data_IF_031745776156
#
_entry.id   IF_031745776156
#
_cell.length_a   1.000
_cell.length_b   1.000
_cell.length_c   1.000
_cell.angle_alpha   90.00
_cell.angle_beta   90.00
_cell.angle_gamma   90.00
#
_symmetry.space_group_name_H-M   'P 1'
#
loop_
_entity.id
_entity.type
_entity.pdbx_description
1 polymer ?
#
# COMPACT_ATOMS: atom_id res chain seq x y z
N UNK A 1 -18.84 -42.76 13.57
CA UNK A 1 -17.50 -42.84 14.66
C UNK A 1 -16.61 -41.61 13.83
N UNK A 2 -16.26 -41.41 15.58
CA UNK A 2 -15.57 -39.61 15.54
C UNK A 2 -14.19 -40.03 15.53
N UNK A 3 -13.68 -39.28 14.93
CA UNK A 3 -12.23 -39.03 15.20
C UNK A 3 -11.55 -37.84 14.82
N UNK A 4 -10.88 -37.20 16.22
CA UNK A 4 -10.54 -35.97 16.46
C UNK A 4 -9.03 -35.30 16.18
N UNK A 5 -8.76 -35.05 15.23
CA UNK A 5 -7.35 -35.04 14.67
C UNK A 5 -7.10 -33.40 15.76
N UNK A 6 -6.39 -33.29 17.23
CA UNK A 6 -6.05 -32.21 17.49
C UNK A 6 -4.53 -31.87 17.51
N UNK A 7 -4.66 -30.91 16.47
CA UNK A 7 -2.80 -30.26 16.38
C UNK A 7 -2.00 -30.32 17.71
N UNK A 8 -0.90 -30.27 17.85
CA UNK A 8 0.05 -30.45 18.92
C UNK A 8 0.52 -29.07 19.15
N UNK A 9 0.70 -28.84 20.55
CA UNK A 9 0.90 -27.31 21.11
C UNK A 9 2.40 -27.69 20.89
N UNK A 10 3.30 -25.87 20.13
CA UNK A 10 4.54 -26.28 20.45
C UNK A 10 5.77 -25.42 21.78
N UNK A 11 5.86 -26.30 22.36
CA UNK A 11 6.79 -25.72 23.43
C UNK A 11 7.52 -24.50 23.74
N UNK A 12 7.26 -23.84 24.41
CA UNK A 12 8.57 -22.55 23.69
C UNK A 12 9.52 -22.94 24.97
N UNK A 13 10.82 -23.17 24.31
CA UNK A 13 11.98 -23.06 25.54
C UNK A 13 12.56 -22.14 25.64
N UNK A 14 12.61 -21.45 26.85
CA UNK A 14 12.95 -20.11 27.35
C UNK A 14 14.84 -20.40 27.36
N UNK A 15 15.54 -20.22 26.84
CA UNK A 15 16.86 -20.40 27.20
C UNK A 15 17.64 -18.71 27.94
N UNK A 16 17.79 -18.77 29.29
CA UNK A 16 18.62 -17.86 30.25
C UNK A 16 20.14 -18.50 29.76
N UNK A 17 20.82 -17.50 29.37
CA UNK A 17 22.64 -17.46 28.94
C UNK A 17 22.96 -16.31 30.14
N UNK A 18 23.52 -16.53 31.38
CA UNK A 18 24.07 -15.58 31.95
C UNK A 18 25.74 -15.47 31.99
N UNK A 19 26.68 -14.62 31.53
CA UNK A 19 27.89 -14.60 31.37
C UNK A 19 28.35 -13.14 31.67
N UNK A 20 29.38 -13.63 32.63
CA UNK A 20 29.67 -12.35 33.42
C UNK A 20 30.73 -11.58 32.82
N UNK A 21 31.06 -10.16 33.24
CA UNK A 21 32.67 -9.80 33.46
C UNK A 21 33.38 -9.37 32.60
N UNK A 22 33.94 -8.23 32.34
CA UNK A 22 35.47 -7.46 32.42
C UNK A 22 35.42 -6.01 32.23
N UNK A 23 36.09 -5.43 33.33
CA UNK A 23 36.00 -4.28 33.39
C UNK A 23 37.75 -3.40 32.46
N UNK A 24 37.43 -2.08 32.10
CA UNK A 24 38.69 -1.49 32.44
C UNK A 24 38.56 -0.15 31.27
N UNK A 25 38.54 0.45 32.49
CA UNK A 25 39.08 2.07 32.86
C UNK A 25 39.60 3.11 31.50
N UNK A 26 39.27 4.03 31.75
CA UNK A 26 40.04 5.60 31.50
C UNK A 26 40.46 6.17 29.89
N UNK A 27 39.66 7.05 29.87
CA UNK A 27 40.36 8.37 29.70
C UNK A 27 39.60 9.44 28.80
N UNK A 28 39.39 10.87 29.15
CA UNK A 28 38.87 11.97 28.74
C UNK A 28 39.40 11.94 27.48
N UNK A 29 38.41 12.61 26.51
CA UNK A 29 38.28 14.27 26.20
C UNK A 29 37.37 14.49 25.37
N UNK A 30 36.93 15.79 26.08
CA UNK A 30 36.26 16.55 25.00
C UNK A 30 35.53 16.58 23.49
N UNK A 31 34.09 16.58 23.54
CA UNK A 31 33.41 17.54 22.83
C UNK A 31 33.09 16.99 21.51
N UNK A 32 31.98 16.38 21.45
CA UNK A 32 31.06 16.92 20.25
C UNK A 32 29.60 16.50 20.76
N UNK A 33 27.99 16.95 20.80
CA UNK A 33 27.23 16.86 21.05
C UNK A 33 26.82 15.94 19.29
N UNK A 34 26.51 14.57 19.16
CA UNK A 34 25.57 13.86 18.03
C UNK A 34 24.38 14.46 18.15
N UNK A 35 23.90 15.24 17.46
CA UNK A 35 22.31 15.70 17.58
C UNK A 35 21.69 14.59 16.81
N UNK A 36 20.97 14.20 18.08
CA UNK A 36 19.68 13.18 17.69
C UNK A 36 19.27 13.41 16.06
N UNK A 37 19.24 12.69 15.07
CA UNK A 37 18.91 12.79 14.11
C UNK A 37 17.04 12.03 14.50
N UNK A 38 16.31 13.00 14.80
CA UNK A 38 14.64 12.65 14.28
C UNK A 38 14.93 12.23 12.83
N UNK A 39 14.43 10.98 12.98
CA UNK A 39 14.09 10.65 11.41
C UNK A 39 12.79 11.22 11.73
N UNK A 40 12.31 12.27 10.83
CA UNK A 40 11.18 12.83 10.45
C UNK A 40 11.17 12.29 9.39
N UNK A 41 10.51 11.39 9.12
CA UNK A 41 9.61 10.64 7.95
C UNK A 41 8.76 11.62 7.22
N UNK A 42 9.47 12.50 6.93
CA UNK A 42 8.79 13.49 5.73
C UNK A 42 8.40 12.79 4.51
N UNK A 43 6.92 12.53 5.15
CA UNK A 43 6.21 12.13 3.57
C UNK A 43 6.23 13.25 2.98
N UNK A 44 7.02 13.15 2.03
CA UNK A 44 6.91 14.52 0.69
C UNK A 44 6.01 14.20 -0.51
N UNK A 45 4.46 14.52 -0.41
CA UNK A 45 3.50 14.55 -0.73
C UNK A 45 4.27 14.80 -2.25
N UNK A 46 3.96 13.49 -3.27
CA UNK A 46 4.82 14.20 -4.50
C UNK A 46 4.20 15.50 -5.11
N UNK A 47 4.01 16.82 -4.98
CA UNK A 47 3.77 18.10 -5.73
C UNK A 47 4.67 17.84 -6.73
N UNK A 48 4.56 16.99 -7.66
CA UNK A 48 5.46 17.09 -9.35
C UNK A 48 3.78 17.24 -9.98
N UNK A 49 3.45 18.27 -10.60
CA UNK A 49 2.55 18.90 -11.99
C UNK A 49 3.15 18.18 -13.06
N UNK A 50 2.70 16.88 -13.57
CA UNK A 50 3.00 16.01 -14.29
C UNK A 50 2.90 17.56 -15.58
N UNK A 51 3.75 17.46 -16.10
CA UNK A 51 3.76 18.70 -17.19
C UNK A 51 3.38 17.09 -18.74
N UNK A 52 2.54 17.39 -19.07
CA UNK A 52 1.60 16.83 -20.53
C UNK A 52 1.34 15.58 -19.94
N UNK A 53 0.28 15.26 -19.95
CA UNK A 53 -0.42 13.54 -20.04
C UNK A 53 0.25 12.45 -18.87
N UNK A 54 1.03 12.74 -18.41
CA UNK A 54 1.51 11.91 -17.27
C UNK A 54 0.38 11.64 -15.93
N UNK A 55 -0.44 10.64 -15.58
CA UNK A 55 -1.19 10.31 -14.46
C UNK A 55 -0.40 10.63 -13.34
N UNK A 56 1.05 9.33 -13.55
CA UNK A 56 1.80 8.71 -12.30
C UNK A 56 3.04 8.36 -12.77
N UNK A 57 3.74 7.71 -11.39
CA UNK A 57 4.83 7.19 -12.15
C UNK A 57 4.91 5.40 -12.04
N UNK A 58 5.32 4.86 -12.16
CA UNK A 58 4.93 3.19 -12.36
C UNK A 58 5.69 3.01 -10.48
N UNK A 59 6.90 3.49 -10.42
CA UNK A 59 7.07 3.67 -8.91
C UNK A 59 5.90 3.97 -8.18
N UNK A 60 5.28 5.12 -7.92
CA UNK A 60 3.91 5.12 -7.20
C UNK A 60 2.82 4.93 -7.20
N UNK A 61 2.77 3.42 -7.75
CA UNK A 61 1.88 2.47 -7.43
C UNK A 61 2.22 1.13 -6.76
N UNK A 62 1.61 0.91 -5.83
CA UNK A 62 2.30 0.25 -4.93
C UNK A 62 1.50 -1.45 -5.61
N UNK A 63 2.49 -2.54 -5.88
CA UNK A 63 2.18 -3.63 -6.13
C UNK A 63 0.99 -3.96 -5.44
N UNK A 64 0.18 -4.70 -5.68
CA UNK A 64 -1.19 -5.15 -4.90
C UNK A 64 -1.58 -4.51 -4.26
N UNK A 65 -1.56 -3.11 -4.57
CA UNK A 65 -2.85 -1.83 -4.27
C UNK A 65 -2.59 -1.00 -5.38
N UNK A 66 -3.11 0.56 -5.17
CA UNK A 66 -3.07 1.55 -5.88
C UNK A 66 -3.27 2.88 -5.58
N UNK A 67 -3.37 3.80 -6.72
CA UNK A 67 -3.69 5.13 -6.26
C UNK A 67 -4.67 5.43 -7.02
N UNK A 68 -5.25 7.13 -6.16
CA UNK A 68 -6.44 7.40 -7.15
C UNK A 68 -5.74 9.28 -7.32
N UNK A 69 -5.79 9.43 -8.60
CA UNK A 69 -5.00 10.57 -8.79
C UNK A 69 -6.28 11.10 -10.00
N UNK A 70 -6.71 12.53 -9.94
CA UNK A 70 -8.10 13.29 -10.44
C UNK A 70 -8.73 12.28 -10.62
N UNK A 71 -8.83 11.86 -11.64
CA UNK A 71 -10.34 11.09 -12.15
C UNK A 71 -10.15 9.70 -12.74
N UNK A 72 -9.04 9.53 -12.11
CA UNK A 72 -8.10 7.60 -12.58
C UNK A 72 -8.15 6.85 -11.23
N UNK A 73 -8.57 5.95 -11.12
CA UNK A 73 -8.13 4.97 -9.95
C UNK A 73 -7.21 4.07 -10.95
N UNK A 74 -5.71 4.21 -10.52
CA UNK A 74 -4.54 2.88 -11.09
C UNK A 74 -4.68 2.39 -10.07
N UNK A 75 -4.16 0.87 -10.70
CA UNK A 75 -4.02 -0.41 -9.63
C UNK A 75 -3.00 -0.95 -10.30
N UNK A 76 -2.14 -1.77 -9.55
CA UNK A 76 -0.91 -2.11 -9.57
C UNK A 76 -0.94 -3.87 -9.13
N UNK A 77 -2.27 -4.70 -9.67
CA UNK A 77 -2.35 -6.32 -8.83
C UNK A 77 -1.10 -6.75 -8.93
N UNK A 78 -0.45 -6.89 -9.95
CA UNK A 78 1.01 -7.63 -9.79
C UNK A 78 1.63 -7.21 -10.44
N UNK A 79 2.94 -7.28 -9.88
CA UNK A 79 4.09 -6.15 -10.76
C UNK A 79 3.76 -6.45 -11.85
N UNK A 80 4.49 -5.13 -12.67
CA UNK A 80 4.43 -4.36 -13.97
C UNK A 80 2.99 -4.26 -14.47
N UNK A 81 2.09 -5.09 -13.78
CA UNK A 81 0.55 -4.68 -14.29
C UNK A 81 -0.36 -3.71 -13.84
N UNK A 82 -0.28 -2.81 -14.59
CA UNK A 82 -1.34 -1.76 -14.31
C UNK A 82 -2.72 -1.50 -14.76
N UNK A 83 -3.56 -1.40 -14.43
CA UNK A 83 -4.86 -1.06 -14.54
C UNK A 83 -5.55 0.46 -14.35
N UNK A 84 -6.49 0.96 -15.12
CA UNK A 84 -7.00 1.98 -14.99
C UNK A 84 -8.78 1.74 -14.59
N UNK A 85 -9.06 2.85 -14.22
CA UNK A 85 -10.85 2.49 -13.42
C UNK A 85 -11.06 4.12 -13.64
N UNK A 86 -12.53 4.12 -13.56
CA UNK A 86 -13.12 5.44 -13.73
C UNK A 86 -13.83 5.78 -11.61
N UNK A 87 -13.10 6.37 -11.39
CA UNK A 87 -12.96 6.75 -9.91
C UNK A 87 -15.07 6.01 -9.22
N UNK A 88 -16.17 6.42 -10.10
CA UNK A 88 -17.31 6.57 -10.12
C UNK A 88 -17.81 5.11 -9.68
N UNK A 89 -18.18 5.08 -8.86
CA UNK A 89 -19.24 4.06 -8.20
C UNK A 89 -20.26 3.53 -9.07
N UNK A 90 -20.57 2.75 -10.04
CA UNK A 90 -21.59 2.28 -10.42
C UNK A 90 -23.28 2.06 -9.33
N UNK A 91 -22.87 1.62 -7.99
CA UNK A 91 -24.05 1.72 -7.71
C UNK A 91 -25.00 3.39 -7.52
N UNK A 92 -24.41 4.87 -7.07
CA UNK A 92 -25.39 5.58 -6.80
C UNK A 92 -24.04 6.90 -7.47
N UNK A 93 -23.01 6.44 -8.42
CA UNK A 93 -22.16 7.94 -9.17
C UNK A 93 -21.32 8.59 -7.75
N UNK A 94 -21.21 8.18 -6.64
CA UNK A 94 -20.23 8.18 -5.42
C UNK A 94 -18.80 8.28 -6.44
N UNK A 95 -17.94 8.73 -5.98
CA UNK A 95 -16.39 8.77 -6.25
C UNK A 95 -15.91 7.57 -5.20
N UNK A 96 -14.77 6.52 -5.53
CA UNK A 96 -14.24 6.14 -4.40
C UNK A 96 -13.07 6.38 -4.01
N UNK A 97 -13.17 6.45 -2.73
CA UNK A 97 -11.64 7.25 -2.74
C UNK A 97 -10.66 6.93 -1.19
N UNK A 98 -10.22 5.32 -1.46
CA UNK A 98 -9.84 4.71 -0.87
C UNK A 98 -9.44 3.73 -1.65
N UNK A 99 -8.12 3.09 -1.26
CA UNK A 99 -7.65 1.55 -1.46
C UNK A 99 -6.70 0.80 -0.27
N UNK A 100 -7.31 0.15 0.50
CA UNK A 100 -7.35 -0.70 1.08
C UNK A 100 -7.14 -2.11 0.98
N UNK A 101 -6.38 -2.82 1.90
CA UNK A 101 -6.49 -4.61 1.65
C UNK A 101 -6.68 -5.20 0.48
N UNK A 102 -5.66 -4.18 -1.09
CA UNK A 102 -6.13 -4.71 -2.19
C UNK A 102 -7.74 -4.79 -2.64
N UNK A 103 -8.30 -3.57 -1.86
CA UNK A 103 -9.56 -3.72 -2.45
C UNK A 103 -10.05 -1.56 -2.75
N UNK A 104 -10.86 -1.49 -3.71
CA UNK A 104 -10.82 -0.19 -4.20
C UNK A 104 -12.62 -0.12 -2.85
N UNK A 105 -12.52 1.00 -2.25
CA UNK A 105 -13.65 1.41 -1.25
C UNK A 105 -14.18 2.87 -2.02
N UNK A 106 -15.70 2.33 -1.69
CA UNK A 106 -16.51 3.21 -2.18
C UNK A 106 -17.44 4.07 -0.83
N UNK A 107 -16.90 5.45 -0.30
CA UNK A 107 -17.21 5.79 0.78
C UNK A 107 -19.05 5.99 1.10
N UNK A 108 -19.93 5.91 0.31
CA UNK A 108 -21.39 6.30 0.40
C UNK A 108 -21.75 4.99 1.12
N UNK A 109 -20.97 4.02 0.48
CA UNK A 109 -22.44 2.38 0.84
C UNK A 109 -21.20 1.40 1.14
N UNK A 110 -20.40 1.44 1.46
CA UNK A 110 -19.07 0.88 1.31
C UNK A 110 -18.88 -0.71 0.50
N UNK A 111 -19.67 -0.70 -0.78
CA UNK A 111 -19.43 -0.92 -2.19
C UNK A 111 -17.59 -1.24 -1.99
N UNK A 112 -17.35 -2.61 -2.30
CA UNK A 112 -15.91 -2.66 -2.91
C UNK A 112 -15.34 -3.20 -3.82
N UNK A 113 -14.21 -3.05 -4.60
CA UNK A 113 -13.95 -3.56 -5.88
C UNK A 113 -12.80 -4.51 -5.41
N UNK A 114 -12.56 -5.39 -6.16
CA UNK A 114 -10.70 -5.82 -6.57
C UNK A 114 -10.21 -4.62 -7.28
N UNK A 115 -8.72 -5.18 -7.27
CA UNK A 115 -7.99 -4.58 -8.05
C UNK A 115 -7.83 -4.55 -9.85
N UNK A 116 -8.81 -5.84 -10.23
CA UNK A 116 -9.33 -5.66 -11.63
C UNK A 116 -10.06 -5.02 -12.12
N UNK A 117 -11.08 -4.53 -10.67
CA UNK A 117 -12.64 -3.50 -11.28
C UNK A 117 -13.10 -4.51 -10.87
N UNK A 118 -13.56 -5.56 -10.65
CA UNK A 118 -14.94 -6.32 -10.68
C UNK A 118 -15.17 -6.26 -9.02
N UNK A 119 -16.30 -6.42 -8.39
CA UNK A 119 -17.54 -6.22 -7.35
C UNK A 119 -16.99 -7.42 -6.70
N UNK A 120 -16.26 -6.84 -5.34
CA UNK A 120 -15.95 -7.75 -4.20
C UNK A 120 -16.91 -7.84 -3.22
N UNK A 121 -17.68 -6.38 -3.07
CA UNK A 121 -18.62 -6.65 -1.71
C UNK A 121 -20.07 -4.75 -2.50
N UNK A 122 -20.73 -5.75 -2.49
CA UNK A 122 -21.78 -4.75 -3.01
C UNK A 122 -22.11 -3.42 -1.85
N UNK A 123 -23.24 -2.62 -1.97
CA UNK A 123 -24.38 -2.73 -3.13
C UNK A 123 -24.38 -2.66 -4.53
N UNK A 124 -23.25 -1.96 -5.13
CA UNK A 124 -22.69 -2.19 -6.05
C UNK A 124 -22.73 -3.77 -7.11
N UNK A 125 -23.32 -3.65 -8.19
CA UNK A 125 -23.64 -4.86 -8.75
C UNK A 125 -22.76 -4.96 -10.20
N UNK A 126 -21.87 -4.09 -10.70
CA UNK A 126 -21.27 -3.78 -11.81
C UNK A 126 -20.36 -3.23 -11.35
N UNK A 127 -18.69 -3.61 -12.14
CA UNK A 127 -17.74 -3.57 -12.01
C UNK A 127 -17.75 -1.99 -11.81
N UNK A 128 -16.31 -1.56 -11.83
CA UNK A 128 -15.84 -0.31 -11.89
C UNK A 128 -15.55 0.05 -13.10
N UNK A 129 -15.94 1.28 -14.68
CA UNK A 129 -15.74 1.92 -15.54
C UNK A 129 -14.23 1.13 -16.03
N UNK A 130 -13.96 0.57 -16.89
CA UNK A 130 -12.37 0.65 -16.84
C UNK A 130 -11.94 1.93 -18.39
N UNK A 131 -10.89 2.56 -17.56
CA UNK A 131 -10.21 3.78 -18.28
C UNK A 131 -9.01 2.92 -18.74
N UNK A 132 -8.18 2.94 -19.91
CA UNK A 132 -7.61 3.32 -20.84
C UNK A 132 -6.05 3.69 -19.73
N UNK A 133 -5.01 3.12 -19.32
CA UNK A 133 -3.73 3.75 -19.17
C UNK A 133 -2.78 2.76 -19.95
N UNK A 134 -1.68 3.75 -19.90
CA UNK A 134 -0.07 3.01 -21.02
C UNK A 134 1.11 3.39 -19.92
N UNK A 135 1.84 2.68 -20.24
CA UNK A 135 3.35 2.90 -19.10
C UNK A 135 4.15 3.33 -20.97
N UNK A 136 4.60 4.46 -20.43
CA UNK A 136 5.71 4.94 -21.23
C UNK A 136 6.69 5.18 -20.44
N UNK A 137 7.62 4.34 -20.96
CA UNK A 137 9.21 4.85 -19.68
C UNK A 137 8.69 4.37 -18.12
N UNK A 138 9.16 5.05 -17.40
CA UNK A 138 8.80 5.23 -16.32
C UNK A 138 7.49 5.67 -15.76
N UNK A 139 6.73 6.22 -16.33
CA UNK A 139 5.28 6.93 -16.31
C UNK A 139 4.17 6.28 -16.85
N UNK A 140 2.64 6.72 -16.26
CA UNK A 140 1.54 6.25 -16.59
C UNK A 140 1.06 7.14 -17.58
N UNK A 141 0.30 7.10 -18.46
CA UNK A 141 -0.57 8.15 -18.83
C UNK A 141 -1.56 7.59 -19.44
N UNK A 142 -2.74 8.36 -19.40
CA UNK A 142 -4.00 8.28 -20.09
C UNK A 142 -3.82 7.43 -21.34
N UNK A 143 -4.65 6.12 -21.67
CA UNK A 143 -4.42 5.75 -23.17
C UNK A 143 -5.58 6.14 -24.14
#
# INVERSE_FOLDING_TARGET
MLDRLRPPRRTVIVGAGLGALATAAAACSSGDKPAAAESTSSAAAPTGTPGGGALAKTADVPVGSGIIVDDVVITQPTTGVFKGFSPVCPHAGCNVNKIADGKIVCPCHHSEFNLDGTVAQGPAKKPLEAKAVTVQGDSIVAG
#
